data_IF_931920218520
#
_entry.id   IF_931920218520
#
_cell.length_a   1.000
_cell.length_b   1.000
_cell.length_c   1.000
_cell.angle_alpha   90.00
_cell.angle_beta   90.00
_cell.angle_gamma   90.00
#
_symmetry.space_group_name_H-M   'P 1'
#
loop_
_entity.id
_entity.type
_entity.pdbx_description
1 polymer ?
#
# COMPACT_ATOMS: atom_id res chain seq x y z
N UNK A 1 4.65 -17.37 -34.80
CA UNK A 1 4.59 -16.57 -33.40
C UNK A 1 3.57 -16.24 -32.95
N UNK A 2 3.83 -16.93 -31.93
CA UNK A 2 2.73 -16.85 -31.17
C UNK A 2 2.36 -16.06 -30.44
N UNK A 3 1.07 -14.91 -31.11
CA UNK A 3 0.89 -13.52 -30.76
C UNK A 3 0.55 -13.46 -28.90
N UNK A 4 1.39 -13.58 -27.93
CA UNK A 4 0.65 -12.98 -26.84
C UNK A 4 -0.43 -12.35 -26.41
N UNK A 5 -1.39 -12.49 -25.55
CA UNK A 5 -2.18 -11.88 -25.29
C UNK A 5 -1.75 -10.37 -24.37
N UNK A 6 -2.38 -8.88 -24.76
CA UNK A 6 -1.97 -8.39 -24.13
C UNK A 6 -3.23 -8.41 -23.10
N UNK A 7 -2.58 -7.48 -21.73
CA UNK A 7 -3.27 -7.59 -20.68
C UNK A 7 -3.04 -6.29 -19.63
N UNK A 8 -4.06 -5.33 -20.01
CA UNK A 8 -3.57 -3.91 -18.70
C UNK A 8 -4.23 -4.42 -17.61
N UNK A 9 -3.59 -4.11 -16.55
CA UNK A 9 -3.73 -4.41 -14.99
C UNK A 9 -3.72 -2.95 -13.71
N UNK A 10 -4.89 -2.40 -13.17
CA UNK A 10 -4.76 -1.71 -12.55
C UNK A 10 -4.57 -2.55 -10.49
N UNK A 11 -3.72 -2.16 -10.40
CA UNK A 11 -3.33 -2.68 -8.73
C UNK A 11 -4.16 -1.59 -7.99
N UNK A 12 -5.23 -1.93 -7.59
CA UNK A 12 -6.12 -0.80 -6.36
C UNK A 12 -5.86 -1.14 -5.17
N UNK A 13 -5.14 -0.05 -4.35
CA UNK A 13 -4.87 -0.34 -3.10
C UNK A 13 -5.47 0.08 -2.01
N UNK A 14 -7.43 0.20 -2.56
CA UNK A 14 -8.17 0.65 -1.85
C UNK A 14 -8.09 2.42 -1.45
N UNK A 15 -7.05 2.81 -2.28
CA UNK A 15 -6.64 4.67 -2.25
C UNK A 15 -7.17 5.00 -3.13
N UNK A 16 -7.51 6.89 -3.25
CA UNK A 16 -7.50 7.34 -3.78
C UNK A 16 -6.93 7.22 -5.69
N UNK A 17 -5.87 7.74 -5.46
CA UNK A 17 -5.00 7.84 -6.42
C UNK A 17 -4.76 6.03 -6.99
N UNK A 18 -4.42 5.08 -6.59
CA UNK A 18 -4.73 4.21 -7.14
C UNK A 18 -6.14 3.96 -8.29
N UNK A 19 -7.11 3.72 -8.09
CA UNK A 19 -8.46 3.81 -8.48
C UNK A 19 -8.32 4.98 -9.69
N UNK A 20 -8.39 6.42 -9.18
CA UNK A 20 -8.17 7.36 -10.23
C UNK A 20 -6.94 6.96 -10.92
N UNK A 21 -6.08 6.40 -11.06
CA UNK A 21 -4.96 6.25 -12.28
C UNK A 21 -5.52 5.21 -13.29
N UNK A 22 -6.02 3.95 -12.84
CA UNK A 22 -7.04 3.16 -13.54
C UNK A 22 -7.84 3.86 -14.38
N UNK A 23 -9.38 4.23 -13.66
CA UNK A 23 -10.29 5.60 -14.14
C UNK A 23 -9.52 6.21 -15.39
N UNK A 24 -8.52 7.07 -15.24
CA UNK A 24 -7.63 7.55 -16.13
C UNK A 24 -6.91 7.31 -17.62
N UNK A 25 -6.98 5.72 -16.74
CA UNK A 25 -6.24 5.12 -17.70
C UNK A 25 -7.45 4.37 -18.85
N UNK A 26 -8.24 4.12 -18.62
CA UNK A 26 -9.48 4.12 -19.12
C UNK A 26 -9.91 2.55 -20.03
N UNK A 27 -8.83 1.79 -20.73
CA UNK A 27 -8.96 1.04 -21.09
C UNK A 27 -8.36 -0.19 -20.45
N UNK A 28 -8.06 -0.34 -18.96
CA UNK A 28 -7.90 -1.87 -17.79
C UNK A 28 -8.57 -2.61 -18.28
N UNK A 29 -8.20 -3.98 -18.27
CA UNK A 29 -9.06 -5.24 -18.80
C UNK A 29 -9.02 -5.69 -17.02
N UNK A 30 -7.87 -5.80 -16.80
CA UNK A 30 -8.35 -6.63 -15.13
C UNK A 30 -7.73 -5.21 -13.56
N UNK A 31 -9.18 -5.23 -12.46
CA UNK A 31 -8.10 -4.37 -11.60
C UNK A 31 -9.12 -5.75 -10.82
N UNK A 32 -7.56 -5.02 -9.53
CA UNK A 32 -7.23 -6.25 -8.96
C UNK A 32 -7.04 -5.47 -7.44
N UNK A 33 -7.42 -6.26 -6.42
CA UNK A 33 -7.40 -5.55 -5.32
C UNK A 33 -6.81 -6.55 -4.19
N UNK A 34 -5.79 -6.50 -3.54
CA UNK A 34 -5.27 -7.40 -2.23
C UNK A 34 -5.60 -6.56 -0.75
N UNK A 35 -6.56 -7.68 -0.71
CA UNK A 35 -7.20 -7.70 0.71
C UNK A 35 -6.62 -8.26 1.53
N UNK A 36 -6.23 -7.37 3.07
CA UNK A 36 -5.37 -7.75 4.17
C UNK A 36 -6.02 -7.04 5.67
N UNK A 37 -5.79 -8.17 6.28
CA UNK A 37 -6.73 -7.89 7.41
C UNK A 37 -6.37 -6.74 8.59
N UNK A 38 -5.31 -6.47 8.03
CA UNK A 38 -4.92 -4.86 8.91
C UNK A 38 -5.40 -3.87 8.49
N UNK A 39 -5.95 -4.04 7.32
CA UNK A 39 -6.95 -2.73 6.49
C UNK A 39 -8.14 -2.28 7.33
N UNK A 40 -8.14 -0.98 6.55
CA UNK A 40 -9.48 -0.26 7.33
C UNK A 40 -10.95 -0.90 6.62
N UNK A 41 -11.64 -1.42 7.83
CA UNK A 41 -12.83 -2.31 6.89
C UNK A 41 -13.64 -1.40 6.31
N UNK A 42 -13.71 -0.29 6.02
CA UNK A 42 -14.48 0.63 4.95
C UNK A 42 -13.76 0.39 3.55
N UNK A 43 -12.11 -0.02 3.70
CA UNK A 43 -11.59 -0.58 2.35
C UNK A 43 -12.69 -0.97 1.49
N UNK A 44 -13.13 -2.15 1.68
CA UNK A 44 -13.74 -3.15 1.34
C UNK A 44 -15.51 -2.26 0.33
N UNK A 45 -15.97 -1.41 1.57
CA UNK A 45 -17.15 -0.51 0.96
C UNK A 45 -16.08 0.33 -0.31
N UNK A 46 -15.04 1.11 0.07
CA UNK A 46 -14.27 1.85 -1.03
C UNK A 46 -14.69 0.63 -2.36
N UNK A 47 -13.97 -0.32 -2.29
CA UNK A 47 -13.92 -1.08 -3.45
C UNK A 47 -15.37 -1.52 -3.90
N UNK A 48 -16.04 -1.81 -3.28
CA UNK A 48 -17.61 -2.21 -3.73
C UNK A 48 -17.92 -0.83 -4.85
N UNK A 49 -17.56 0.42 -3.98
CA UNK A 49 -18.50 1.41 -4.81
C UNK A 49 -17.18 2.16 -6.47
N UNK A 50 -15.93 1.68 -6.08
CA UNK A 50 -15.06 2.00 -7.47
C UNK A 50 -15.98 0.56 -7.86
N UNK A 51 -16.29 -0.56 -7.67
CA UNK A 51 -16.76 -1.75 -8.74
C UNK A 51 -18.06 -0.86 -9.26
N UNK A 52 -18.95 -0.47 -8.80
CA UNK A 52 -19.80 0.42 -9.25
C UNK A 52 -19.67 1.40 -10.34
N UNK A 53 -18.82 2.04 -10.02
CA UNK A 53 -18.58 3.58 -10.83
C UNK A 53 -17.54 2.98 -12.13
N UNK A 54 -17.15 1.97 -12.61
CA UNK A 54 -16.70 1.76 -13.41
C UNK A 54 -17.06 0.65 -14.55
N UNK A 55 -17.96 0.29 -14.02
CA UNK A 55 -18.97 -0.89 -14.34
C UNK A 55 -18.77 -2.42 -14.41
N UNK A 56 -17.17 -2.78 -13.86
CA UNK A 56 -16.54 -3.59 -13.90
C UNK A 56 -15.88 -4.49 -12.69
N UNK A 57 -15.86 -5.75 -12.50
CA UNK A 57 -15.37 -6.22 -11.13
C UNK A 57 -13.61 -5.96 -10.74
N UNK A 58 -13.72 -5.75 -9.34
CA UNK A 58 -12.40 -5.67 -9.23
C UNK A 58 -12.03 -7.04 -8.59
N UNK A 59 -11.29 -8.10 -8.78
CA UNK A 59 -10.65 -9.24 -8.16
C UNK A 59 -10.06 -9.07 -7.11
N UNK A 60 -10.69 -9.47 -5.53
CA UNK A 60 -10.21 -9.67 -4.42
C UNK A 60 -9.24 -10.87 -4.10
N UNK A 61 -7.48 -10.53 -3.98
CA UNK A 61 -6.77 -11.48 -3.96
C UNK A 61 -6.39 -11.37 -2.30
N UNK A 62 -6.14 -12.37 -1.89
CA UNK A 62 -5.47 -12.96 -0.38
C UNK A 62 -4.27 -13.87 -0.32
N UNK A 63 -3.19 -13.37 0.68
CA UNK A 63 -2.23 -14.27 0.60
C UNK A 63 -2.58 -15.82 0.95
N UNK A 64 -2.72 -16.29 0.67
CA UNK A 64 -2.35 -18.26 1.43
C UNK A 64 -2.15 -18.50 2.27
N UNK A 65 -0.78 -17.82 3.08
CA UNK A 65 -0.02 -18.79 3.79
C UNK A 65 -0.11 -17.47 5.18
N UNK A 66 -0.65 -16.11 5.05
CA UNK A 66 -0.71 -14.97 6.08
C UNK A 66 -1.34 -14.57 5.77
N UNK A 67 -2.30 -13.96 7.18
CA UNK A 67 -3.69 -13.61 7.11
C UNK A 67 -3.03 -11.79 7.40
N UNK A 68 -2.33 -11.60 8.28
CA UNK A 68 -1.71 -10.08 8.93
C UNK A 68 -0.88 -9.85 9.16
N UNK A 69 -0.45 -8.74 10.00
CA UNK A 69 0.94 -8.32 9.46
C UNK A 69 1.57 -8.57 11.05
N UNK A 70 0.70 -9.29 11.63
CA UNK A 70 1.27 -10.14 13.10
C UNK A 70 1.69 -11.27 12.54
N UNK A 71 1.36 -12.26 11.58
CA UNK A 71 1.32 -13.50 11.20
C UNK A 71 2.54 -13.78 10.36
N UNK A 72 2.88 -12.63 9.92
CA UNK A 72 4.24 -12.18 8.95
C UNK A 72 5.34 -11.84 10.04
N UNK A 73 5.45 -11.22 11.08
CA UNK A 73 6.25 -10.88 11.96
C UNK A 73 6.54 -11.97 13.28
N UNK A 74 5.27 -12.64 13.81
CA UNK A 74 5.66 -13.61 14.38
C UNK A 74 6.21 -14.71 13.86
N UNK A 75 6.25 -15.27 12.36
CA UNK A 75 6.81 -15.88 11.87
C UNK A 75 8.25 -15.83 11.00
N UNK A 76 8.76 -14.94 11.18
CA UNK A 76 10.01 -14.03 10.80
C UNK A 76 10.73 -13.35 12.01
N UNK A 77 10.02 -13.50 12.53
CA UNK A 77 10.69 -13.13 14.19
C UNK A 77 10.99 -11.66 14.42
N UNK A 78 10.53 -10.70 13.30
CA UNK A 78 10.53 -9.48 13.73
C UNK A 78 10.23 -8.66 12.56
N UNK A 79 9.74 -7.08 12.32
CA UNK A 79 9.25 -6.53 11.57
C UNK A 79 9.75 -5.97 10.15
N UNK A 80 11.51 -6.40 10.23
CA UNK A 80 12.38 -6.01 8.80
C UNK A 80 13.14 -7.48 9.18
N UNK A 81 13.50 -8.04 7.71
CA UNK A 81 14.53 -8.90 7.92
C UNK A 81 15.98 -8.32 7.89
N UNK A 82 16.77 -8.85 8.50
CA UNK A 82 18.00 -8.35 8.75
C UNK A 82 19.16 -8.41 7.50
N UNK A 83 18.89 -8.85 6.21
CA UNK A 83 19.40 -9.38 5.59
C UNK A 83 19.26 -8.00 4.69
N UNK A 84 18.10 -7.77 4.40
CA UNK A 84 17.90 -7.03 2.75
C UNK A 84 16.82 -6.02 3.35
N UNK A 85 16.45 -5.79 4.95
CA UNK A 85 15.50 -4.63 5.13
C UNK A 85 14.07 -4.47 4.91
N UNK A 86 13.33 -5.44 4.67
CA UNK A 86 12.16 -5.90 3.87
C UNK A 86 11.36 -6.20 5.19
N UNK A 87 10.15 -5.23 4.77
CA UNK A 87 8.97 -5.73 5.73
C UNK A 87 8.31 -7.21 5.32
N UNK A 88 8.27 -8.05 6.22
CA UNK A 88 7.61 -9.35 5.86
C UNK A 88 7.07 -9.07 5.57
N UNK A 89 5.17 -8.15 5.93
CA UNK A 89 4.31 -7.98 5.57
C UNK A 89 4.05 -7.91 4.01
N UNK A 90 5.16 -7.01 3.59
CA UNK A 90 5.30 -6.09 2.45
C UNK A 90 5.24 -7.40 1.38
N UNK A 91 6.27 -8.41 2.03
CA UNK A 91 6.61 -9.74 1.16
C UNK A 91 5.70 -10.89 0.90
N UNK A 92 5.12 -10.75 1.58
CA UNK A 92 4.37 -11.83 1.63
C UNK A 92 2.61 -11.62 1.86
N UNK A 93 2.62 -10.25 2.34
CA UNK A 93 0.65 -10.35 1.68
C UNK A 93 0.17 -9.50 0.73
N UNK A 94 1.49 -9.08 0.40
CA UNK A 94 1.57 -8.07 -1.31
C UNK A 94 2.59 -9.20 -2.60
N UNK A 95 2.93 -8.54 -2.35
CA UNK A 95 4.52 -9.53 -3.72
C UNK A 95 4.16 -10.31 -3.82
N UNK A 96 4.05 -11.52 -2.92
CA UNK A 96 3.91 -13.19 -3.03
C UNK A 96 2.35 -13.43 -4.06
N UNK A 97 1.55 -12.20 -3.34
CA UNK A 97 0.03 -12.90 -4.15
C UNK A 97 0.36 -12.12 -5.41
N UNK A 98 0.57 -11.16 -5.79
CA UNK A 98 1.32 -10.72 -7.43
C UNK A 98 1.68 -11.49 -7.75
N UNK A 99 3.08 -11.96 -7.51
CA UNK A 99 3.73 -13.06 -8.20
C UNK A 99 3.23 -14.31 -8.29
N UNK A 100 2.39 -14.84 -7.41
CA UNK A 100 1.11 -16.17 -7.48
C UNK A 100 -0.06 -15.81 -8.65
N UNK A 101 -0.51 -14.74 -8.62
CA UNK A 101 -1.21 -14.20 -10.01
C UNK A 101 -0.17 -14.04 -11.10
N UNK A 102 0.90 -13.53 -11.69
CA UNK A 102 1.23 -13.43 -12.36
C UNK A 102 1.83 -14.68 -12.88
N UNK A 103 2.31 -15.87 -12.08
CA UNK A 103 2.61 -17.08 -12.80
C UNK A 103 1.43 -17.43 -13.59
N UNK A 104 0.24 -16.88 -13.07
CA UNK A 104 -1.47 -17.69 -14.21
C UNK A 104 -0.83 -17.30 -15.50
N UNK A 105 -0.30 -15.94 -15.37
CA UNK A 105 -0.53 -15.37 -17.34
C UNK A 105 0.69 -15.45 -17.87
N UNK A 106 1.14 -15.90 -17.52
CA UNK A 106 2.57 -15.82 -18.33
C UNK A 106 2.57 -16.02 -19.95
N UNK A 107 1.43 -16.29 -20.18
CA UNK A 107 1.23 -16.40 -21.94
C UNK A 107 0.91 -15.03 -22.22
N UNK A 108 0.77 -14.14 -21.20
CA UNK A 108 0.23 -12.32 -21.38
C UNK A 108 1.34 -11.59 -21.40
N UNK A 109 1.57 -10.41 -22.32
CA UNK A 109 2.34 -8.97 -22.49
C UNK A 109 1.75 -8.12 -21.51
N UNK A 110 2.20 -8.30 -19.94
CA UNK A 110 1.19 -7.61 -18.89
C UNK A 110 1.88 -5.91 -18.96
N UNK A 111 0.44 -5.13 -18.88
CA UNK A 111 0.60 -3.82 -18.07
C UNK A 111 0.54 -3.54 -17.16
N UNK A 112 0.88 -2.71 -16.46
CA UNK A 112 0.50 -2.18 -15.49
C UNK A 112 0.04 -0.92 -15.34
N UNK A 113 -0.80 -0.78 -14.92
CA UNK A 113 -1.00 0.90 -14.48
C UNK A 113 -0.95 1.07 -13.05
N UNK A 114 -0.41 2.23 -12.46
CA UNK A 114 -0.07 2.80 -11.36
C UNK A 114 -0.19 3.85 -10.56
N UNK A 115 -1.01 4.02 -9.33
CA UNK A 115 -1.06 5.09 -8.80
C UNK A 115 -0.61 5.96 -8.19
N UNK A 116 1.05 6.63 -9.12
CA UNK A 116 1.66 7.26 -8.58
C UNK A 116 1.70 8.81 -9.20
N UNK A 117 1.36 9.85 -8.47
CA UNK A 117 1.17 10.92 -8.58
C UNK A 117 2.60 12.02 -8.78
N UNK A 118 2.69 13.16 -9.30
CA UNK A 118 3.51 14.23 -9.66
C UNK A 118 4.59 14.09 -8.63
N UNK A 119 4.49 13.99 -7.63
CA UNK A 119 5.67 14.00 -6.54
C UNK A 119 6.26 13.10 -6.25
N UNK A 120 5.99 11.75 -7.02
CA UNK A 120 6.40 10.36 -7.26
C UNK A 120 7.06 9.98 -8.58
N UNK A 121 7.67 10.69 -9.34
CA UNK A 121 8.13 10.95 -10.12
C UNK A 121 9.75 9.65 -10.07
N UNK A 122 10.91 9.95 -9.38
CA UNK A 122 12.08 9.03 -9.13
C UNK A 122 11.54 8.12 -8.42
N UNK A 123 10.10 7.57 -8.10
CA UNK A 123 9.55 5.95 -7.71
C UNK A 123 9.17 5.41 -8.79
N UNK A 124 8.81 6.18 -9.81
CA UNK A 124 8.38 5.35 -11.40
C UNK A 124 9.30 4.81 -11.85
N UNK A 125 10.39 6.04 -12.02
CA UNK A 125 11.92 5.20 -12.73
C UNK A 125 11.80 4.25 -12.00
N UNK A 126 11.80 4.13 -11.11
CA UNK A 126 12.95 2.78 -10.07
C UNK A 126 11.96 1.27 -9.84
N UNK A 127 10.81 1.93 -10.29
CA UNK A 127 9.71 1.06 -10.69
C UNK A 127 9.80 0.04 -11.96
N UNK A 128 10.19 0.76 -12.84
CA UNK A 128 10.42 0.53 -14.34
C UNK A 128 11.87 0.06 -14.37
N UNK A 129 12.56 0.75 -13.82
CA UNK A 129 13.96 0.11 -13.79
C UNK A 129 14.13 -1.65 -12.88
N UNK A 130 13.29 -2.10 -11.90
CA UNK A 130 13.47 -2.79 -11.30
C UNK A 130 12.70 -4.24 -12.07
N UNK A 131 11.45 -3.56 -13.03
CA UNK A 131 10.30 -4.51 -13.49
C UNK A 131 10.73 -4.44 -15.57
N UNK A 132 11.90 -4.46 -16.01
CA UNK A 132 12.04 -4.49 -17.24
C UNK A 132 10.58 -5.19 -17.97
N UNK A 133 11.21 -6.71 -17.71
CA UNK A 133 10.08 -6.84 -18.67
C UNK A 133 8.50 -7.13 -18.82
N UNK A 134 7.97 -5.85 -18.28
CA UNK A 134 6.64 -5.72 -17.98
C UNK A 134 6.17 -4.02 -18.24
N UNK A 135 5.28 -3.87 -19.05
CA UNK A 135 5.11 -2.17 -19.51
C UNK A 135 4.48 -1.69 -18.41
N UNK A 136 4.72 -0.50 -18.19
CA UNK A 136 4.43 0.64 -17.32
C UNK A 136 3.75 1.52 -17.75
N UNK A 137 2.65 1.83 -17.12
CA UNK A 137 1.32 3.28 -17.29
C UNK A 137 1.48 4.33 -15.21
N UNK A 138 1.89 5.37 -16.10
CA UNK A 138 1.41 6.74 -14.98
C UNK A 138 0.49 7.50 -15.26
N UNK A 139 -0.61 6.91 -15.52
CA UNK A 139 -1.85 8.43 -16.11
C UNK A 139 -1.10 9.73 -14.98
N UNK A 140 -1.43 9.28 -13.48
CA UNK A 140 -1.57 10.72 -12.73
C UNK A 140 -0.02 11.72 -13.41
N UNK A 141 1.08 11.09 -13.12
CA UNK A 141 2.18 11.42 -13.65
C UNK A 141 2.06 12.16 -14.82
N UNK A 142 1.80 11.28 -16.18
CA UNK A 142 1.40 11.84 -17.38
C UNK A 142 0.49 12.90 -17.59
N UNK A 143 -0.49 13.44 -16.63
CA UNK A 143 -1.26 14.37 -16.65
C UNK A 143 -0.88 15.51 -15.93
N UNK A 144 0.39 15.78 -15.43
CA UNK A 144 1.11 16.11 -14.16
C UNK A 144 0.19 16.35 -13.20
N UNK A 145 -0.48 15.49 -12.16
CA UNK A 145 -1.75 15.69 -10.99
C UNK A 145 -0.39 14.97 -10.02
N UNK A 146 -0.65 16.76 -9.05
CA UNK A 146 -0.48 16.52 -7.53
C UNK A 146 -1.63 15.39 -6.66
N UNK A 147 -1.34 15.16 -5.82
CA UNK A 147 -2.10 13.97 -5.03
C UNK A 147 -3.35 15.35 -4.58
N UNK A 148 -3.70 16.02 -4.45
CA UNK A 148 -4.52 17.26 -4.06
C UNK A 148 -5.37 17.10 -5.06
N UNK A 149 -4.52 17.83 -6.45
CA UNK A 149 -5.65 17.72 -8.14
C UNK A 149 -6.71 16.20 -8.17
N UNK A 150 -5.47 14.53 -7.43
CA UNK A 150 -6.14 14.14 -7.65
C UNK A 150 -7.19 13.81 -6.65
N UNK A 151 -7.39 13.94 -5.84
CA UNK A 151 -8.49 13.79 -4.68
C UNK A 151 -9.23 14.62 -5.11
N UNK A 152 -9.42 15.85 -5.18
CA UNK A 152 -9.75 16.73 -6.11
C UNK A 152 -10.72 16.76 -7.22
N UNK A 153 -10.39 15.84 -8.41
CA UNK A 153 -11.01 15.05 -9.07
C UNK A 153 -11.84 14.15 -8.71
N UNK A 154 -11.05 13.22 -7.87
CA UNK A 154 -12.59 11.93 -7.64
C UNK A 154 -13.41 12.29 -6.83
N UNK A 155 -13.62 13.73 -6.46
CA UNK A 155 -14.86 14.24 -5.41
C UNK A 155 -15.51 14.92 -6.49
N UNK A 156 -14.84 15.51 -7.86
CA UNK A 156 -15.74 15.63 -8.79
C UNK A 156 -16.41 14.86 -9.71
N UNK A 157 -15.87 14.02 -9.85
CA UNK A 157 -16.01 12.59 -10.47
C UNK A 157 -16.69 11.78 -10.17
N UNK A 158 -16.81 11.36 -8.93
CA UNK A 158 -17.39 10.20 -8.03
C UNK A 158 -18.88 11.20 -6.87
N UNK A 159 -19.80 9.98 -6.44
CA UNK A 159 -20.52 10.92 -6.03
C UNK A 159 -20.52 9.78 -4.31
N UNK A 160 -19.44 9.01 -4.31
CA UNK A 160 -19.61 7.88 -3.22
C UNK A 160 -17.82 8.78 -1.89
N UNK A 161 -18.35 8.23 -1.06
CA UNK A 161 -17.37 8.70 0.14
C UNK A 161 -15.74 7.63 -0.19
N UNK A 162 -15.42 8.75 -0.26
CA UNK A 162 -13.28 8.52 -0.21
C UNK A 162 -13.02 7.37 1.27
N UNK A 163 -11.91 6.67 1.33
CA UNK A 163 -11.89 6.15 2.61
C UNK A 163 -11.97 6.99 3.89
N UNK A 164 -12.50 6.03 4.15
CA UNK A 164 -12.56 6.77 5.84
C UNK A 164 -11.28 7.17 6.68
N UNK A 165 -9.78 6.36 5.58
CA UNK A 165 -8.29 7.22 6.69
C UNK A 165 -8.23 8.01 6.42
N UNK A 166 -8.95 8.82 5.47
CA UNK A 166 -8.71 10.33 4.55
C UNK A 166 -9.08 11.28 5.56
N UNK A 167 -10.74 10.82 6.23
CA UNK A 167 -11.47 11.55 6.66
C UNK A 167 -10.99 11.54 8.17
N UNK A 168 -9.95 10.82 8.41
CA UNK A 168 -9.75 11.09 10.10
C UNK A 168 -8.58 11.53 9.82
N UNK A 169 -7.57 11.70 8.78
CA UNK A 169 -6.76 12.68 8.59
C UNK A 169 -5.14 12.02 8.24
N UNK A 170 -5.32 10.59 7.88
CA UNK A 170 -4.35 9.80 7.39
C UNK A 170 -4.07 10.44 6.01
N UNK A 171 -2.49 10.32 5.59
CA UNK A 171 -2.32 10.54 4.04
C UNK A 171 -2.68 9.59 3.34
N UNK A 172 -2.76 7.98 4.08
CA UNK A 172 -2.88 7.01 2.64
C UNK A 172 -3.80 5.96 3.76
N UNK A 173 -4.75 5.18 2.53
CA UNK A 173 -5.10 4.63 3.53
C UNK A 173 -4.71 2.86 3.28
N UNK A 174 -3.72 2.88 4.58
CA UNK A 174 -2.78 1.83 4.41
C UNK A 174 -3.26 0.72 5.77
N UNK A 175 -2.35 0.08 5.80
CA UNK A 175 -2.77 -0.96 7.30
C UNK A 175 -3.00 -0.14 8.11
N UNK A 176 -3.84 -0.26 9.54
CA UNK A 176 -3.69 0.44 10.76
C UNK A 176 -2.80 -0.18 10.97
N UNK A 177 -2.18 0.55 11.74
CA UNK A 177 -0.48 0.29 12.39
C UNK A 177 0.24 -0.52 11.48
N UNK A 178 0.38 0.52 10.33
CA UNK A 178 1.93 -0.17 9.52
C UNK A 178 3.25 -0.08 10.62
N UNK A 179 3.63 -0.54 9.99
CA UNK A 179 4.55 -1.02 10.95
C UNK A 179 6.11 -0.11 10.03
N UNK A 180 5.60 0.55 9.06
CA UNK A 180 6.42 1.76 8.69
C UNK A 180 6.39 2.80 8.73
N UNK A 181 5.37 3.13 9.72
CA UNK A 181 5.20 4.35 10.07
C UNK A 181 6.03 5.34 10.95
N UNK A 182 6.29 6.42 11.30
CA UNK A 182 7.09 7.00 12.17
C UNK A 182 6.51 7.16 13.29
N UNK A 183 6.76 8.04 14.75
CA UNK A 183 6.52 8.38 15.93
C UNK A 183 5.47 9.00 16.18
N UNK A 184 5.13 10.13 15.13
CA UNK A 184 3.67 10.90 14.95
C UNK A 184 2.85 10.39 14.82
N UNK A 185 2.98 9.51 13.91
CA UNK A 185 1.78 8.21 12.48
C UNK A 185 1.69 7.59 14.57
N UNK A 186 2.50 6.73 14.92
CA UNK A 186 2.24 5.57 16.16
C UNK A 186 1.45 6.51 17.02
N UNK A 187 1.93 7.82 17.56
CA UNK A 187 0.77 8.76 18.65
C UNK A 187 -0.21 8.66 18.26
N UNK A 188 -0.66 9.08 16.80
CA UNK A 188 -2.09 8.81 16.20
C UNK A 188 -2.98 7.45 16.31
N UNK A 189 -2.03 6.36 15.79
CA UNK A 189 -2.74 5.23 16.05
C UNK A 189 -2.78 4.86 17.25
N UNK A 190 -2.17 5.51 18.50
CA UNK A 190 -2.11 5.31 20.31
C UNK A 190 -3.86 5.91 20.44
N UNK A 191 -4.40 7.18 19.72
CA UNK A 191 -5.25 7.60 19.73
C UNK A 191 -6.45 6.78 19.26
N UNK A 192 -6.42 6.77 17.95
CA UNK A 192 -7.21 6.76 16.86
C UNK A 192 -8.08 4.92 17.01
N UNK A 193 -7.00 4.39 17.43
CA UNK A 193 -6.82 2.77 16.89
C UNK A 193 -6.22 2.25 18.19
N UNK A 194 -6.46 2.40 19.98
CA UNK A 194 -5.73 2.26 20.74
C UNK A 194 -5.28 0.86 21.15
N UNK A 195 -6.25 -0.17 20.42
CA UNK A 195 -6.10 -1.65 20.56
C UNK A 195 -5.04 -2.05 19.72
N UNK A 196 -4.90 -1.60 18.65
CA UNK A 196 -4.27 -1.78 17.52
C UNK A 196 -2.56 -1.25 18.24
N UNK A 197 -2.57 -0.04 18.72
CA UNK A 197 -1.35 0.63 19.07
C UNK A 197 -0.66 -0.45 19.72
N UNK A 198 -1.49 -0.87 21.35
CA UNK A 198 -1.39 -1.87 22.28
C UNK A 198 -0.90 -3.04 21.83
N UNK A 199 -1.72 -3.84 21.16
CA UNK A 199 -1.38 -5.34 20.28
C UNK A 199 0.30 -4.91 19.42
N UNK A 200 0.38 -3.96 18.68
CA UNK A 200 1.71 -3.87 18.42
C UNK A 200 3.30 -3.61 19.42
N UNK A 201 2.27 -3.22 20.45
CA UNK A 201 3.66 -2.55 21.46
C UNK A 201 4.13 -4.09 22.24
N UNK A 202 3.18 -4.80 22.27
CA UNK A 202 3.21 -6.39 22.46
C UNK A 202 3.86 -6.98 21.85
N UNK A 203 3.76 -7.01 20.44
CA UNK A 203 4.50 -7.86 19.62
C UNK A 203 5.52 -7.45 19.60
N UNK A 204 6.17 -6.23 19.46
CA UNK A 204 7.63 -5.20 19.67
C UNK A 204 8.27 -6.45 21.05
N UNK A 205 7.51 -6.53 21.93
CA UNK A 205 8.26 -7.11 23.46
C UNK A 205 8.84 -8.74 22.93
N UNK A 206 7.41 -9.57 22.45
CA UNK A 206 7.65 -10.40 21.78
C UNK A 206 8.83 -11.37 21.15
N UNK A 207 8.78 -10.33 20.00
CA UNK A 207 10.02 -10.42 19.06
C UNK A 207 11.45 -9.89 19.51
N UNK A 208 11.20 -9.52 20.75
CA UNK A 208 12.61 -8.46 20.76
C UNK A 208 13.24 -6.83 20.42
N UNK A 209 12.33 -6.48 18.99
CA UNK A 209 12.61 -5.49 18.22
C UNK A 209 11.63 -4.26 18.32
N UNK A 210 11.75 -3.48 18.10
CA UNK A 210 11.12 -2.16 17.69
C UNK A 210 11.07 -2.05 16.66
N UNK A 211 9.76 -1.42 16.08
CA UNK A 211 9.60 -0.34 14.80
C UNK A 211 10.36 0.62 14.34
N UNK A 212 10.48 1.56 15.51
CA UNK A 212 10.93 2.66 15.73
C UNK A 212 12.35 2.92 16.39
N UNK A 213 13.21 3.50 16.06
CA UNK A 213 14.52 3.86 16.76
C UNK A 213 14.37 5.66 16.59
N UNK A 214 15.38 6.25 17.52
CA UNK A 214 15.89 7.98 17.46
C UNK A 214 17.48 7.62 17.82
N UNK A 215 18.70 8.45 17.81
CA UNK A 215 19.41 8.86 17.82
C UNK A 215 20.44 8.46 18.60
N UNK A 216 19.44 7.70 19.71
CA UNK A 216 19.90 6.76 21.12
C UNK A 216 19.79 5.24 21.18
N UNK A 217 18.98 5.15 19.99
CA UNK A 217 18.57 3.54 19.56
C UNK A 217 17.56 3.27 19.63
N UNK A 218 16.66 1.96 20.20
CA UNK A 218 15.39 0.94 19.57
C UNK A 218 14.54 1.98 20.72
N UNK A 219 13.60 2.83 20.23
CA UNK A 219 12.28 3.33 20.90
C UNK A 219 11.27 2.14 20.64
N UNK A 220 10.56 1.48 22.01
CA UNK A 220 9.30 0.68 22.01
C UNK A 220 8.44 1.96 22.05
N UNK A 221 7.16 0.90 21.29
CA UNK A 221 5.70 1.66 21.35
C UNK A 221 5.13 1.96 23.05
N UNK A 222 5.49 1.12 23.84
CA UNK A 222 5.07 1.23 25.27
C UNK A 222 6.31 2.58 25.54
N UNK A 223 7.16 2.52 25.13
CA UNK A 223 8.13 3.43 25.54
C UNK A 223 8.11 5.00 25.45
N UNK A 224 7.41 5.14 23.74
CA UNK A 224 7.05 6.30 22.92
C UNK A 224 6.60 7.30 23.77
N UNK A 225 7.12 8.61 24.02
CA UNK A 225 6.55 9.89 24.62
C UNK A 225 5.27 10.06 23.36
N UNK A 226 4.11 10.11 24.46
CA UNK A 226 3.20 10.66 23.46
C UNK A 226 2.84 12.33 22.73
N UNK A 227 3.95 12.88 23.14
CA UNK A 227 3.95 14.23 22.19
C UNK A 227 5.42 14.19 21.44
N UNK A 228 5.57 13.15 21.40
CA UNK A 228 7.20 12.91 20.17
C UNK A 228 6.81 12.32 18.82
N UNK A 229 7.28 13.02 17.40
CA UNK A 229 6.78 13.41 15.89
C UNK A 229 5.58 13.78 15.87
N UNK A 230 5.47 14.30 14.29
CA UNK A 230 4.91 14.72 14.21
C UNK A 230 4.29 14.12 12.77
N UNK A 231 3.22 13.31 12.41
CA UNK A 231 2.42 12.88 11.40
C UNK A 231 2.86 13.80 10.11
N UNK A 232 2.34 14.93 10.35
CA UNK A 232 2.31 15.48 8.90
C UNK A 232 3.55 16.30 8.80
N UNK A 233 4.75 15.68 9.27
CA UNK A 233 6.18 16.40 8.55
C UNK A 233 6.92 14.87 8.56
N UNK A 234 6.06 13.34 8.70
CA UNK A 234 6.74 12.52 8.41
C UNK A 234 6.49 11.94 6.91
N UNK A 235 7.43 11.07 6.90
CA UNK A 235 7.75 10.72 5.11
C UNK A 235 6.91 9.35 5.51
N UNK A 236 5.91 9.28 4.81
CA UNK A 236 4.62 7.99 4.95
C UNK A 236 5.77 7.20 3.38
N UNK A 237 6.50 5.75 3.60
CA UNK A 237 6.98 5.12 2.62
C UNK A 237 5.66 4.11 2.84
N UNK A 238 5.01 4.73 1.08
CA UNK A 238 3.83 3.35 0.76
C UNK A 238 4.33 2.51 0.21
N UNK A 239 3.54 1.43 0.93
CA UNK A 239 3.49 -0.09 0.62
C UNK A 239 3.03 -0.53 -0.61
N UNK A 240 3.96 -0.16 -1.72
CA UNK A 240 3.58 -0.56 -2.98
C UNK A 240 4.09 -1.84 -3.10
N UNK A 241 2.76 -2.81 -3.98
CA UNK A 241 3.19 -4.10 -4.62
C UNK A 241 4.27 -4.54 -4.81
N UNK A 242 5.38 -3.14 -5.55
CA UNK A 242 6.19 -3.49 -6.65
C UNK A 242 7.48 -2.58 -5.68
N UNK A 243 7.21 -2.27 -4.07
CA UNK A 243 8.53 -2.02 -3.24
C UNK A 243 9.72 -2.98 -3.09
N UNK A 244 10.52 -2.78 -4.15
CA UNK A 244 11.93 -3.40 -4.68
C UNK A 244 13.07 -2.44 -4.20
N UNK A 245 12.67 -1.21 -4.24
CA UNK A 245 14.04 -0.29 -4.13
C UNK A 245 13.68 1.09 -3.18
N UNK A 246 12.81 0.84 -2.33
CA UNK A 246 12.65 2.18 -1.41
C UNK A 246 13.87 1.59 -0.18
N UNK A 247 15.02 1.57 -0.37
CA UNK A 247 15.41 1.21 0.54
C UNK A 247 16.94 0.63 -0.16
N UNK A 248 17.61 1.68 -0.88
CA UNK A 248 18.96 2.26 -0.67
C UNK A 248 19.06 3.29 -0.50
#
# INVERSE_FOLDING_TARGET
MVVMKKLKICWVSAGISSFMAGYLAGDVDEWIYIDIADQQEDSIRFIKDCEKAIGKKIQVLKSSQYRCVEDCVRTFGGFRNSVNGFAPCTNWLKKRVRKEWEAQHTDCELTYVWGFDLAEKGRAERTVEANPQANHEFPLIAKNLSKEEVHGLFERTFDFARPLMYDLGYPNNNCIGCIKGGMGYWNRIRKDFPEVFESRAELERLVGHSMLKDKNGPVYLDELDPDRGDMNTEIFPDCGIMCYLSMK
#
